data_IF_612341497115
#
_entry.id   IF_612341497115
#
_cell.length_a   1.000
_cell.length_b   1.000
_cell.length_c   1.000
_cell.angle_alpha   90.00
_cell.angle_beta   90.00
_cell.angle_gamma   90.00
#
_symmetry.space_group_name_H-M   'P 1'
#
loop_
_entity.id
_entity.type
_entity.pdbx_description
1 polymer ?
#
# COMPACT_ATOMS: atom_id res chain seq x y z
N UNK A 1 -0.34 36.11 -22.14
CA UNK A 1 0.49 34.56 -21.67
C UNK A 1 -0.99 33.42 -20.97
N UNK A 2 -0.80 32.76 -22.01
CA UNK A 2 -2.00 31.51 -21.74
C UNK A 2 -0.97 30.75 -20.97
N UNK A 3 -1.44 30.18 -19.74
CA UNK A 3 -0.96 29.15 -18.97
C UNK A 3 -2.07 28.21 -19.42
N UNK A 4 -0.56 26.95 -20.33
CA UNK A 4 -1.69 25.72 -20.27
C UNK A 4 -1.44 24.49 -19.28
N UNK A 5 -3.02 24.33 -19.51
CA UNK A 5 -3.10 23.38 -17.92
C UNK A 5 -1.89 22.44 -17.79
N UNK A 6 -2.20 22.23 -16.25
CA UNK A 6 -1.92 21.31 -15.42
C UNK A 6 -2.46 19.94 -15.40
N UNK A 7 -2.66 19.31 -16.47
CA UNK A 7 -3.46 18.47 -16.59
C UNK A 7 -3.28 17.46 -14.86
N UNK A 8 -4.56 16.95 -14.81
CA UNK A 8 -4.55 15.83 -13.86
C UNK A 8 -3.87 14.37 -14.20
N UNK A 9 -3.03 14.12 -13.37
CA UNK A 9 -1.82 13.67 -13.31
C UNK A 9 -2.19 12.26 -13.32
N UNK A 10 -3.24 11.69 -14.13
CA UNK A 10 -3.60 10.56 -14.37
C UNK A 10 -3.24 9.49 -13.22
N UNK A 11 -4.68 9.40 -12.91
CA UNK A 11 -4.57 8.42 -11.04
C UNK A 11 -4.91 7.10 -11.51
N UNK A 12 -3.87 6.30 -12.11
CA UNK A 12 -3.74 5.21 -12.31
C UNK A 12 -4.58 4.17 -11.68
N UNK A 13 -5.24 3.47 -12.32
CA UNK A 13 -6.52 2.65 -11.72
C UNK A 13 -5.82 1.08 -11.55
N UNK A 14 -6.14 0.77 -10.21
CA UNK A 14 -5.68 -0.98 -9.96
C UNK A 14 -5.21 -1.84 -11.16
N UNK A 15 -5.98 -1.70 -12.21
CA UNK A 15 -6.33 -2.61 -12.84
C UNK A 15 -5.34 -2.61 -13.93
N UNK A 16 -4.82 -1.16 -14.21
CA UNK A 16 -3.69 -0.55 -15.43
C UNK A 16 -2.21 -0.71 -14.60
N UNK A 17 -2.38 -0.87 -13.42
CA UNK A 17 -0.89 -1.03 -12.51
C UNK A 17 -0.95 -2.48 -12.57
N UNK A 18 -2.01 -3.72 -12.69
CA UNK A 18 -1.75 -4.93 -12.73
C UNK A 18 -1.43 -5.40 -13.99
N UNK A 19 -2.07 -5.09 -15.14
CA UNK A 19 -1.62 -5.02 -16.38
C UNK A 19 -0.03 -4.34 -16.40
N UNK A 20 0.16 -3.46 -15.93
CA UNK A 20 1.81 -2.89 -15.89
C UNK A 20 2.77 -4.38 -15.07
N UNK A 21 1.95 -4.93 -14.24
CA UNK A 21 2.74 -5.55 -13.38
C UNK A 21 2.37 -7.08 -14.03
N UNK A 22 1.93 -7.54 -14.96
CA UNK A 22 2.05 -8.82 -16.36
C UNK A 22 2.61 -8.60 -16.90
N UNK A 23 3.01 -7.59 -17.29
CA UNK A 23 4.36 -7.25 -18.35
C UNK A 23 5.47 -7.33 -17.62
N UNK A 24 5.73 -6.30 -16.70
CA UNK A 24 7.23 -6.24 -15.79
C UNK A 24 7.63 -7.55 -15.27
N UNK A 25 7.02 -8.25 -15.09
CA UNK A 25 7.11 -9.34 -14.32
C UNK A 25 7.12 -11.00 -15.42
N UNK A 26 6.23 -10.73 -16.41
CA UNK A 26 5.88 -11.99 -17.34
C UNK A 26 4.91 -13.12 -16.87
N UNK A 27 4.23 -12.22 -15.91
CA UNK A 27 3.11 -13.33 -15.09
C UNK A 27 1.40 -12.67 -15.56
N UNK A 28 0.69 -13.96 -15.42
CA UNK A 28 -0.51 -14.29 -16.07
C UNK A 28 -0.85 -14.41 -15.02
N UNK A 29 -2.45 -14.13 -14.91
CA UNK A 29 -3.75 -13.94 -13.89
C UNK A 29 -3.75 -14.93 -13.09
N UNK A 30 -3.23 -16.39 -13.17
CA UNK A 30 -3.25 -17.86 -12.52
C UNK A 30 -1.81 -17.78 -12.05
N UNK A 31 -0.93 -17.33 -12.70
CA UNK A 31 0.45 -17.13 -11.68
C UNK A 31 0.11 -16.57 -10.80
N UNK A 32 -0.35 -14.94 -10.96
CA UNK A 32 -0.85 -13.81 -9.59
C UNK A 32 -1.58 -14.59 -8.51
N UNK A 33 -2.70 -15.23 -8.90
CA UNK A 33 -3.54 -16.03 -7.87
C UNK A 33 -3.01 -16.75 -7.40
N UNK A 34 -2.31 -17.75 -7.75
CA UNK A 34 -1.43 -19.03 -6.94
C UNK A 34 -0.37 -18.18 -5.98
N UNK A 35 0.62 -17.31 -6.87
CA UNK A 35 1.68 -16.22 -5.66
C UNK A 35 0.85 -16.09 -3.93
N UNK A 36 -0.37 -15.24 -4.63
CA UNK A 36 -1.28 -14.75 -3.39
C UNK A 36 -2.07 -15.86 -2.74
N UNK A 37 -2.51 -16.55 -3.08
CA UNK A 37 -3.13 -17.77 -2.29
C UNK A 37 -4.74 -17.07 -2.69
N UNK A 38 -5.40 -16.33 -3.51
CA UNK A 38 -6.42 -16.49 -3.95
C UNK A 38 -7.12 -16.84 -5.75
N UNK A 39 -8.37 -17.04 -6.08
CA UNK A 39 -8.67 -17.77 -6.94
C UNK A 39 -8.11 -16.89 -8.36
N UNK A 40 -8.59 -18.02 -9.34
CA UNK A 40 -7.97 -16.66 -10.26
C UNK A 40 -8.86 -15.95 -11.01
N UNK A 41 -10.24 -16.33 -10.77
CA UNK A 41 -11.58 -15.40 -11.00
C UNK A 41 -11.80 -13.77 -10.32
N UNK A 42 -10.56 -14.21 -8.97
CA UNK A 42 -10.88 -13.05 -8.22
C UNK A 42 -10.13 -11.98 -8.68
N UNK A 43 -8.70 -12.35 -9.48
CA UNK A 43 -7.76 -11.46 -10.13
C UNK A 43 -8.39 -10.90 -11.26
N UNK A 44 -8.81 -11.86 -12.00
CA UNK A 44 -9.48 -11.37 -13.64
C UNK A 44 -10.78 -10.70 -13.32
N UNK A 45 -11.73 -10.27 -11.74
CA UNK A 45 -12.51 -9.25 -11.28
C UNK A 45 -11.64 -7.99 -11.30
N UNK A 46 -10.22 -8.34 -10.57
CA UNK A 46 -9.13 -6.97 -10.38
C UNK A 46 -9.01 -6.45 -11.84
N UNK A 47 -8.60 -7.33 -12.46
CA UNK A 47 -8.18 -6.86 -13.97
C UNK A 47 -8.96 -6.20 -14.84
N UNK A 48 -10.20 -6.01 -14.87
CA UNK A 48 -11.26 -6.08 -15.28
C UNK A 48 -12.26 -5.00 -14.31
N UNK A 49 -11.87 -4.50 -13.35
CA UNK A 49 -12.14 -3.45 -12.75
C UNK A 49 -13.84 -3.74 -12.11
N UNK A 50 -14.11 -4.68 -12.14
CA UNK A 50 -14.89 -5.38 -11.32
C UNK A 50 -15.60 -5.44 -9.88
N UNK A 51 -13.69 -5.87 -9.32
CA UNK A 51 -13.75 -5.73 -7.91
C UNK A 51 -13.08 -5.13 -7.27
N UNK A 52 -12.65 -4.25 -6.13
CA UNK A 52 -11.55 -3.68 -5.61
C UNK A 52 -10.84 -4.98 -4.91
N UNK A 53 -9.91 -5.10 -5.01
CA UNK A 53 -8.74 -5.65 -4.03
C UNK A 53 -8.95 -5.07 -2.45
N UNK A 54 -9.38 -6.46 -1.59
CA UNK A 54 -9.01 -5.89 -0.09
C UNK A 54 -6.98 -5.49 0.40
N UNK A 55 -7.00 -4.69 1.26
CA UNK A 55 -6.14 -4.17 1.69
C UNK A 55 -4.71 -5.51 2.04
N UNK A 56 -4.96 -6.46 2.52
CA UNK A 56 -4.14 -7.70 2.69
C UNK A 56 -3.67 -8.45 1.51
N UNK A 57 -4.32 -8.38 0.24
CA UNK A 57 -4.24 -8.98 -0.96
C UNK A 57 -3.48 -7.72 -1.85
N UNK A 58 -3.36 -6.68 -1.30
CA UNK A 58 -2.53 -5.86 -1.84
C UNK A 58 -1.68 -5.37 -1.34
N UNK A 59 -1.18 -5.97 -0.36
CA UNK A 59 -0.33 -5.96 0.30
C UNK A 59 0.83 -7.22 0.05
N UNK A 60 -0.22 -8.51 0.12
CA UNK A 60 0.55 -9.78 -0.68
C UNK A 60 1.25 -9.41 -1.65
N UNK A 61 0.36 -8.79 -2.83
CA UNK A 61 1.05 -8.06 -4.06
C UNK A 61 2.26 -7.98 -3.87
N UNK A 62 2.11 -6.44 -3.16
CA UNK A 62 3.15 -5.35 -3.45
C UNK A 62 5.12 -6.31 -2.49
N UNK A 63 4.50 -7.22 -1.67
CA UNK A 63 5.65 -8.09 -1.27
C UNK A 63 5.83 -9.09 -2.11
N UNK A 64 4.91 -9.43 -2.97
CA UNK A 64 5.77 -10.59 -4.23
C UNK A 64 6.42 -9.71 -5.83
N UNK A 65 5.44 -8.71 -5.91
CA UNK A 65 5.99 -7.87 -6.55
C UNK A 65 6.54 -6.34 -6.33
N UNK A 66 7.54 -6.34 -5.68
CA UNK A 66 8.35 -5.23 -5.42
C UNK A 66 8.53 -3.87 -6.00
N UNK A 67 8.50 -4.04 -7.23
CA UNK A 67 8.95 -2.73 -8.47
C UNK A 67 7.61 -2.06 -8.29
N UNK A 68 6.64 -2.91 -8.14
CA UNK A 68 5.23 -2.32 -8.52
C UNK A 68 4.49 -1.88 -7.41
N UNK A 69 5.11 -1.93 -6.30
CA UNK A 69 4.47 -1.55 -4.86
C UNK A 69 4.26 -0.15 -4.89
N UNK A 70 4.45 0.57 -4.91
CA UNK A 70 4.39 2.40 -5.08
C UNK A 70 3.11 1.97 -5.41
N UNK A 71 2.52 2.01 -6.65
CA UNK A 71 1.82 2.24 -7.38
C UNK A 71 0.73 1.35 -7.07
N UNK A 72 1.02 -0.23 -6.98
CA UNK A 72 -0.01 -0.94 -6.52
C UNK A 72 -0.84 -0.20 -5.13
N UNK A 73 0.00 0.21 -4.39
CA UNK A 73 -0.42 0.56 -3.07
C UNK A 73 -1.14 1.92 -3.53
N UNK A 74 -0.77 2.99 -4.19
CA UNK A 74 -1.45 3.97 -4.50
C UNK A 74 -2.69 3.97 -5.33
N UNK A 75 -2.65 3.27 -6.12
CA UNK A 75 -4.11 2.63 -7.42
C UNK A 75 -4.81 1.85 -6.38
N UNK A 76 -4.64 1.25 -5.19
CA UNK A 76 -5.85 0.83 -3.87
C UNK A 76 -6.16 1.29 -3.20
N UNK A 77 -5.39 3.14 -3.40
CA UNK A 77 -5.83 4.14 -2.12
C UNK A 77 -5.52 3.35 -0.76
N UNK A 78 -4.63 2.53 -0.27
CA UNK A 78 -4.44 2.06 0.40
C UNK A 78 -3.11 2.69 1.35
N UNK A 79 -3.53 3.69 2.86
CA UNK A 79 -2.55 4.34 3.28
C UNK A 79 -1.95 3.37 4.01
N UNK A 80 -0.44 2.95 3.15
CA UNK A 80 0.55 2.45 3.69
C UNK A 80 1.14 3.28 4.79
N UNK A 81 1.95 2.93 6.22
CA UNK A 81 2.79 4.26 6.67
C UNK A 81 4.11 4.18 5.03
N UNK A 82 4.58 5.47 5.19
CA UNK A 82 5.73 6.23 4.24
C UNK A 82 6.85 5.39 5.41
N UNK A 83 7.66 4.83 5.15
CA UNK A 83 8.96 4.82 5.60
C UNK A 83 9.46 6.00 6.69
N UNK A 84 9.70 5.51 7.74
CA UNK A 84 10.48 6.74 9.12
C UNK A 84 11.64 7.01 7.60
N UNK A 85 11.96 8.20 7.95
CA UNK A 85 12.88 9.30 7.98
C UNK A 85 14.04 8.65 8.17
N UNK A 86 15.51 8.68 7.91
CA UNK A 86 16.54 7.95 8.01
C UNK A 86 16.77 8.57 9.46
N UNK A 87 16.62 9.82 10.11
CA UNK A 87 16.37 10.09 11.64
C UNK A 87 15.27 9.96 12.44
N UNK A 88 14.31 9.69 11.70
CA UNK A 88 13.09 9.29 12.08
C UNK A 88 12.68 8.72 13.26
N UNK A 89 13.36 7.33 13.32
CA UNK A 89 13.47 6.54 14.59
C UNK A 89 13.85 7.14 15.81
N UNK A 90 15.14 7.81 16.00
CA UNK A 90 15.96 8.67 16.57
C UNK A 90 15.05 9.87 17.27
N UNK A 91 14.45 10.61 16.72
CA UNK A 91 13.25 11.97 16.88
C UNK A 91 12.34 11.28 17.81
N UNK A 92 11.87 9.99 17.33
CA UNK A 92 10.68 9.51 17.79
C UNK A 92 11.21 9.23 19.39
N UNK A 93 12.05 8.34 19.34
CA UNK A 93 12.63 8.08 20.41
C UNK A 93 13.00 9.47 21.68
N UNK A 94 13.94 10.28 21.07
CA UNK A 94 13.92 11.50 22.02
C UNK A 94 12.70 12.17 22.76
N UNK A 95 11.46 12.51 21.74
CA UNK A 95 10.42 12.30 22.37
C UNK A 95 10.41 11.71 23.66
N UNK A 96 9.79 10.38 23.21
CA UNK A 96 9.15 9.76 24.99
C UNK A 96 9.85 9.59 25.54
N UNK A 97 11.58 10.18 25.64
CA UNK A 97 12.66 10.17 27.15
C UNK A 97 12.17 10.87 27.12
N UNK A 98 11.22 12.39 26.80
CA UNK A 98 11.22 13.14 27.70
C UNK A 98 9.59 12.95 28.71
N UNK A 99 8.83 11.68 28.36
CA UNK A 99 7.30 11.57 28.86
C UNK A 99 8.22 10.74 30.28
N UNK A 100 6.78 10.93 30.92
CA UNK A 100 6.77 10.09 32.26
C UNK A 100 6.30 8.89 31.76
N UNK A 101 6.59 7.53 32.71
CA UNK A 101 5.64 6.40 32.24
C UNK A 101 4.25 6.19 31.74
N UNK A 102 3.65 7.13 32.59
CA UNK A 102 2.21 6.92 32.33
C UNK A 102 1.72 7.13 30.69
N UNK A 103 2.26 8.43 30.53
CA UNK A 103 2.54 9.30 29.45
C UNK A 103 2.89 8.76 28.25
N UNK A 104 3.74 7.49 28.16
CA UNK A 104 4.19 6.72 27.44
C UNK A 104 3.68 5.78 26.92
N UNK A 105 2.68 5.02 28.22
CA UNK A 105 1.95 4.04 28.18
C UNK A 105 0.49 4.09 27.29
N UNK A 106 0.47 5.51 27.71
CA UNK A 106 -1.19 5.52 26.96
C UNK A 106 -0.77 6.06 25.49
N UNK A 107 0.44 6.49 25.26
CA UNK A 107 0.27 7.09 23.88
C UNK A 107 1.26 5.69 22.93
N UNK A 108 1.42 4.59 23.38
CA UNK A 108 2.00 3.51 22.98
C UNK A 108 0.48 2.51 23.05
N UNK A 109 -0.43 2.63 23.67
CA UNK A 109 -1.59 2.09 23.30
C UNK A 109 -2.25 2.76 22.43
N UNK A 110 -2.58 3.88 21.86
CA UNK A 110 -3.23 5.01 20.87
C UNK A 110 -2.34 4.45 19.84
N UNK A 111 -1.07 4.41 19.57
CA UNK A 111 0.10 4.34 18.49
C UNK A 111 -0.30 2.76 17.88
N UNK A 112 -0.43 2.08 19.03
CA UNK A 112 -0.74 0.17 18.84
C UNK A 112 -2.01 0.61 18.08
N UNK A 113 -3.08 0.84 18.64
CA UNK A 113 -4.62 0.77 18.52
C UNK A 113 -4.65 1.56 16.81
N UNK A 114 -3.65 2.33 16.06
CA UNK A 114 -3.82 3.41 14.84
C UNK A 114 -3.08 2.15 13.76
N UNK A 115 -1.95 1.19 14.58
CA UNK A 115 -1.47 0.63 13.71
C UNK A 115 -2.26 -0.62 13.25
N UNK A 116 -3.24 -1.41 14.27
CA UNK A 116 -3.24 -2.79 14.17
C UNK A 116 -5.10 -2.37 13.25
N UNK A 117 -5.37 -0.99 13.13
CA UNK A 117 -6.22 -0.69 12.43
C UNK A 117 -6.32 -0.50 10.50
N UNK A 118 -4.33 -0.62 10.38
CA UNK A 118 -4.06 -0.48 9.28
C UNK A 118 -4.10 -2.13 8.77
N UNK A 119 -4.06 -2.88 9.46
CA UNK A 119 -3.62 -4.23 9.51
C UNK A 119 -5.27 -4.93 8.73
N UNK A 120 -6.11 -4.31 9.58
CA UNK A 120 -7.54 -4.92 9.38
C UNK A 120 -8.02 -4.70 8.08
#
# INVERSE_FOLDING_TARGET
METPQSGDVDSETFAQVLDALKVEYDVKEPAIADRIGVHVSTVNNWANGKARPRPAAVRDLARYFPKLKDRLLSAAKIRVPAPLPPDGREAVLKVFDRLTEEQRQLLLIQASAVADSNEQ
#
